data_IF_683155685483
#
_entry.id   IF_683155685483
#
_cell.length_a   1.000
_cell.length_b   1.000
_cell.length_c   1.000
_cell.angle_alpha   90.00
_cell.angle_beta   90.00
_cell.angle_gamma   90.00
#
_symmetry.space_group_name_H-M   'P 1'
#
loop_
_entity.id
_entity.type
_entity.pdbx_description
1 polymer ?
#
# COMPACT_ATOMS: atom_id res chain seq x y z
N UNK A 1 -27.18 19.68 56.58
CA UNK A 1 -25.76 19.26 55.41
C UNK A 1 -26.05 17.89 55.78
N UNK A 2 -26.21 16.68 54.65
CA UNK A 2 -25.98 15.42 54.26
C UNK A 2 -26.44 15.16 52.99
N UNK A 3 -25.14 14.46 52.44
CA UNK A 3 -25.64 14.24 50.66
C UNK A 3 -25.87 13.51 49.98
N UNK A 4 -26.92 13.64 49.35
CA UNK A 4 -27.11 12.59 48.25
C UNK A 4 -26.08 12.08 47.26
N UNK A 5 -26.30 10.63 47.75
CA UNK A 5 -25.20 9.88 47.05
C UNK A 5 -25.76 9.24 45.55
N UNK A 6 -25.36 10.02 44.48
CA UNK A 6 -26.02 9.08 43.12
C UNK A 6 -24.88 8.65 42.68
N UNK A 7 -24.89 7.12 42.52
CA UNK A 7 -24.14 5.76 41.96
C UNK A 7 -24.06 6.03 40.49
N UNK A 8 -23.02 6.90 39.37
CA UNK A 8 -23.35 6.89 38.34
C UNK A 8 -22.78 5.13 37.98
N UNK A 9 -23.04 4.18 37.04
CA UNK A 9 -22.94 3.10 36.44
C UNK A 9 -22.34 3.47 35.62
N UNK A 10 -20.93 3.63 35.68
CA UNK A 10 -19.86 3.66 34.42
C UNK A 10 -19.74 2.01 34.01
N UNK A 11 -20.53 2.62 32.50
CA UNK A 11 -20.34 1.13 31.08
C UNK A 11 -19.11 1.60 30.76
N UNK A 12 -18.28 0.54 31.95
CA UNK A 12 -17.08 0.12 30.87
C UNK A 12 -17.09 -0.36 29.09
N UNK A 13 -16.55 0.31 28.05
CA UNK A 13 -17.17 -0.26 26.77
C UNK A 13 -15.19 -1.15 26.72
N UNK A 14 -15.90 -2.24 26.73
CA UNK A 14 -14.71 -2.85 26.16
C UNK A 14 -14.72 -3.03 24.59
N UNK A 15 -13.62 -2.22 24.41
CA UNK A 15 -13.28 -1.88 23.17
C UNK A 15 -11.64 -2.58 22.74
N UNK A 16 -11.33 -3.36 23.00
CA UNK A 16 -9.74 -4.23 22.93
C UNK A 16 -9.69 -5.75 22.03
N UNK A 17 -9.38 -5.33 20.73
CA UNK A 17 -9.13 -6.65 20.21
C UNK A 17 -9.57 -6.44 18.65
N UNK A 18 -9.65 -5.30 18.16
CA UNK A 18 -9.55 -5.18 16.85
C UNK A 18 -7.98 -4.83 16.33
N UNK A 19 -6.92 -5.79 15.45
CA UNK A 19 -6.06 -5.79 14.66
C UNK A 19 -6.27 -4.64 13.83
N UNK A 20 -5.71 -3.16 14.44
CA UNK A 20 -5.51 -2.29 13.95
C UNK A 20 -4.70 -1.96 12.87
N UNK A 21 -5.45 -1.58 12.04
CA UNK A 21 -4.93 -1.57 10.27
C UNK A 21 -4.63 0.30 10.37
N UNK A 22 -2.98 0.61 9.69
CA UNK A 22 -2.03 1.93 10.02
C UNK A 22 -0.90 1.85 8.89
N UNK A 23 -1.38 3.57 8.55
CA UNK A 23 0.49 3.80 7.58
C UNK A 23 1.07 3.17 8.29
N UNK A 24 2.63 2.65 7.90
CA UNK A 24 3.39 2.81 8.34
C UNK A 24 4.26 4.14 8.02
N UNK A 25 4.98 4.48 9.11
CA UNK A 25 5.76 5.37 9.52
C UNK A 25 6.88 5.68 8.76
N UNK A 26 7.48 4.63 8.52
CA UNK A 26 8.82 3.92 7.46
C UNK A 26 9.03 3.09 6.72
N UNK A 27 9.74 3.35 5.67
CA UNK A 27 9.72 2.10 4.49
C UNK A 27 9.90 0.76 5.14
N UNK A 28 8.74 0.10 5.13
CA UNK A 28 9.37 -1.79 5.58
C UNK A 28 10.66 -2.29 5.31
N UNK A 29 12.10 -2.77 6.09
CA UNK A 29 13.06 -3.49 5.65
C UNK A 29 13.25 -4.75 5.82
N UNK A 30 11.70 -5.19 6.81
CA UNK A 30 11.72 -6.50 6.98
C UNK A 30 10.92 -7.68 6.24
N UNK A 31 10.18 -8.24 6.55
CA UNK A 31 9.32 -9.27 5.43
C UNK A 31 9.20 -8.49 4.37
N UNK A 32 8.60 -7.12 4.02
CA UNK A 32 8.40 -6.75 2.67
C UNK A 32 9.64 -6.54 1.64
N UNK A 33 10.60 -6.33 2.33
CA UNK A 33 12.26 -7.03 1.62
C UNK A 33 12.39 -8.20 1.54
N UNK A 34 12.26 -9.01 2.37
CA UNK A 34 12.63 -10.76 1.99
C UNK A 34 11.82 -10.81 0.87
N UNK A 35 10.57 -10.32 0.66
CA UNK A 35 9.17 -10.38 -0.17
C UNK A 35 10.04 -10.30 -1.87
N UNK A 36 10.39 -8.85 -1.82
CA UNK A 36 10.99 -8.35 -2.95
C UNK A 36 12.68 -9.07 -2.92
N UNK A 37 12.99 -9.98 -2.21
CA UNK A 37 14.28 -10.26 -2.82
C UNK A 37 13.79 -11.99 -3.65
N UNK A 38 12.73 -12.45 -3.41
CA UNK A 38 12.30 -13.47 -4.10
C UNK A 38 11.91 -13.40 -5.49
N UNK A 39 11.69 -11.90 -6.32
CA UNK A 39 12.03 -11.62 -7.87
C UNK A 39 13.14 -10.77 -7.63
N UNK A 40 13.72 -9.90 -7.50
CA UNK A 40 14.60 -9.46 -7.53
C UNK A 40 16.32 -9.41 -6.56
N UNK A 41 16.52 -10.63 -6.62
CA UNK A 41 18.00 -11.24 -5.76
C UNK A 41 18.82 -10.30 -5.42
N UNK A 42 19.39 -9.77 -4.30
CA UNK A 42 20.30 -8.67 -3.99
C UNK A 42 19.26 -7.48 -3.99
N UNK A 43 17.87 -7.14 -4.05
CA UNK A 43 16.99 -6.07 -3.80
C UNK A 43 17.87 -5.37 -2.17
N UNK A 44 17.34 -4.47 -2.17
CA UNK A 44 17.99 -3.60 -1.18
C UNK A 44 16.37 -2.68 -1.19
N UNK A 45 16.66 -1.61 0.25
CA UNK A 45 15.95 -0.41 0.30
C UNK A 45 16.87 0.69 -0.39
N UNK A 46 16.41 1.67 -1.16
CA UNK A 46 17.22 3.07 -1.89
C UNK A 46 16.37 4.08 -1.38
N UNK A 47 16.97 4.64 -0.63
CA UNK A 47 17.01 6.40 0.01
C UNK A 47 16.53 7.56 -0.99
N UNK A 48 15.60 6.80 -1.86
CA UNK A 48 15.29 7.96 -3.23
C UNK A 48 14.52 9.43 -2.51
N UNK A 49 15.00 10.42 -2.95
CA UNK A 49 14.83 11.69 -2.58
C UNK A 49 13.75 12.11 -3.38
N UNK A 50 12.38 11.58 -2.90
CA UNK A 50 11.00 12.21 -3.94
C UNK A 50 10.83 13.51 -3.82
N UNK A 51 10.55 13.40 -5.51
CA UNK A 51 10.15 15.39 -5.99
C UNK A 51 8.42 15.08 -6.45
N UNK A 52 7.31 15.06 -5.54
CA UNK A 52 6.37 14.77 -5.56
C UNK A 52 5.96 15.72 -6.93
N UNK A 53 5.42 15.32 -8.01
CA UNK A 53 4.72 16.40 -8.79
C UNK A 53 3.35 16.11 -8.74
N UNK A 54 2.46 17.55 -8.89
CA UNK A 54 1.23 17.47 -8.63
C UNK A 54 0.37 16.35 -9.23
N UNK A 55 -0.88 16.50 -9.08
CA UNK A 55 -1.45 15.52 -9.96
C UNK A 55 -1.34 14.03 -9.89
N UNK A 56 0.10 13.54 -8.79
CA UNK A 56 0.31 12.35 -9.62
C UNK A 56 0.13 11.30 -8.41
N UNK A 57 -0.01 10.12 -7.96
CA UNK A 57 0.01 9.00 -6.77
C UNK A 57 0.70 9.44 -5.91
N UNK A 58 2.21 9.92 -6.48
CA UNK A 58 3.52 10.13 -5.25
C UNK A 58 2.94 11.60 -4.43
N UNK A 59 2.54 12.30 -5.10
CA UNK A 59 1.66 13.71 -4.88
C UNK A 59 0.54 13.31 -3.96
N UNK A 60 0.22 12.72 -4.38
CA UNK A 60 -1.35 11.97 -3.20
C UNK A 60 -1.16 11.34 -2.09
N UNK A 61 0.13 10.76 -2.24
CA UNK A 61 0.61 9.87 -1.59
C UNK A 61 1.09 10.67 0.09
N UNK A 62 1.90 11.57 -0.69
CA UNK A 62 2.83 11.78 0.12
C UNK A 62 2.35 13.09 1.29
N UNK A 63 1.21 13.81 -0.11
CA UNK A 63 0.04 14.91 0.83
C UNK A 63 -0.56 14.03 1.90
N UNK A 64 -1.31 13.29 1.77
CA UNK A 64 -1.92 12.41 2.49
C UNK A 64 -1.35 11.82 4.54
N UNK A 65 0.17 12.42 4.28
CA UNK A 65 1.02 11.75 4.97
C UNK A 65 1.61 10.08 5.04
N UNK A 66 1.41 10.00 4.08
CA UNK A 66 1.64 8.43 3.48
C UNK A 66 3.24 8.39 3.40
N UNK A 67 4.21 7.43 3.47
CA UNK A 67 5.41 7.10 2.92
C UNK A 67 5.39 6.28 1.26
N UNK A 68 6.14 6.96 0.57
CA UNK A 68 6.98 6.59 -0.89
C UNK A 68 8.42 5.53 -0.58
N UNK A 69 8.38 4.53 -0.95
CA UNK A 69 9.54 3.73 -0.64
C UNK A 69 9.79 3.19 -2.06
N UNK A 70 11.14 2.94 -2.75
CA UNK A 70 11.84 2.39 -3.69
C UNK A 70 12.93 1.11 -2.77
N UNK A 71 12.48 -0.16 -3.18
CA UNK A 71 13.36 -1.31 -3.79
C UNK A 71 13.91 -1.95 -4.71
N UNK A 72 15.11 -2.26 -4.93
CA UNK A 72 15.77 -2.87 -6.08
C UNK A 72 17.55 -2.69 -6.10
N UNK A 73 17.50 -3.03 -7.20
CA UNK A 73 19.12 -2.94 -7.68
C UNK A 73 19.46 -1.58 -8.48
N UNK A 74 19.45 -0.48 -8.04
CA UNK A 74 19.86 0.91 -8.66
C UNK A 74 20.98 0.76 -9.75
N UNK A 75 22.12 -0.44 -10.11
CA UNK A 75 22.94 -0.23 -10.93
C UNK A 75 22.34 -0.94 -12.07
N UNK A 76 20.84 -2.16 -11.84
CA UNK A 76 20.49 -2.36 -12.97
C UNK A 76 18.86 -1.85 -13.28
N UNK A 77 18.99 -0.76 -12.35
CA UNK A 77 17.31 -0.17 -12.87
C UNK A 77 16.17 -1.01 -12.84
N UNK A 78 16.56 -2.08 -12.32
CA UNK A 78 15.65 -2.81 -11.55
C UNK A 78 14.82 -2.80 -10.13
N UNK A 79 13.42 -2.53 -10.32
CA UNK A 79 13.10 -2.49 -9.12
C UNK A 79 11.60 -2.18 -8.91
N UNK A 80 11.18 -1.36 -7.61
CA UNK A 80 9.70 -1.34 -7.30
C UNK A 80 9.75 0.19 -6.54
N UNK A 81 8.74 1.00 -7.16
CA UNK A 81 8.14 2.09 -5.79
C UNK A 81 6.60 1.40 -5.58
N UNK A 82 6.55 1.65 -4.40
CA UNK A 82 5.92 0.93 -2.88
C UNK A 82 5.22 2.51 -2.47
N UNK A 83 4.15 2.85 -2.30
CA UNK A 83 3.09 3.79 -1.35
C UNK A 83 2.46 3.50 -0.27
N UNK A 84 2.54 3.82 0.95
CA UNK A 84 1.18 3.55 1.89
C UNK A 84 1.22 5.02 2.39
N UNK A 85 -0.43 5.21 1.91
CA UNK A 85 -1.07 5.93 2.34
C UNK A 85 -2.40 6.12 2.79
N UNK A 86 -3.14 6.84 3.12
CA UNK A 86 -4.52 6.97 3.69
C UNK A 86 -5.35 6.69 3.01
N UNK A 87 -6.67 6.08 2.99
CA UNK A 87 -7.84 5.70 1.79
C UNK A 87 -7.79 7.48 1.39
N UNK A 88 -8.82 8.03 2.16
CA UNK A 88 -8.59 9.82 1.62
C UNK A 88 -7.70 9.65 0.16
N UNK A 89 -6.60 9.56 -0.02
CA UNK A 89 -5.83 9.85 -1.30
C UNK A 89 -6.19 8.66 -1.86
N UNK A 90 -6.75 7.25 -1.66
CA UNK A 90 -6.71 6.36 -2.50
C UNK A 90 -8.04 7.10 -3.36
N UNK A 91 -9.34 7.36 -2.49
CA UNK A 91 -10.91 7.65 -2.76
C UNK A 91 -10.57 9.22 -3.95
N UNK A 92 -9.51 9.91 -3.51
CA UNK A 92 -9.15 11.03 -4.61
C UNK A 92 -8.32 10.75 -5.99
N UNK A 93 -7.95 9.53 -6.31
CA UNK A 93 -6.71 8.94 -7.10
C UNK A 93 -7.66 7.90 -8.25
N UNK A 94 -9.01 7.24 -7.40
CA UNK A 94 -9.48 6.52 -8.45
C UNK A 94 -10.52 6.44 -9.37
N UNK A 95 -10.62 7.75 -10.21
CA UNK A 95 -11.26 8.44 -11.10
C UNK A 95 -10.35 8.63 -12.52
N UNK A 96 -8.94 8.94 -11.64
CA UNK A 96 -7.85 9.07 -12.66
C UNK A 96 -7.69 7.47 -13.02
N UNK A 97 -7.06 6.56 -12.36
CA UNK A 97 -6.98 5.44 -12.47
C UNK A 97 -8.15 4.96 -13.87
N UNK A 98 -9.18 5.19 -13.20
CA UNK A 98 -10.15 4.54 -14.64
C UNK A 98 -10.02 5.66 -15.88
N UNK A 99 -9.59 6.56 -15.60
CA UNK A 99 -9.19 7.25 -17.28
C UNK A 99 -8.09 6.53 -17.67
N UNK A 100 -6.89 6.46 -16.78
CA UNK A 100 -6.27 5.75 -17.09
C UNK A 100 -5.60 4.62 -17.55
N UNK A 101 -7.23 3.44 -17.97
CA UNK A 101 -7.19 2.40 -18.21
C UNK A 101 -6.95 1.76 -17.15
N UNK A 102 -6.65 1.40 -16.04
CA UNK A 102 -6.71 0.39 -14.97
C UNK A 102 -8.21 0.17 -14.36
N UNK A 103 -8.41 -1.32 -14.54
CA UNK A 103 -9.51 -1.80 -14.11
C UNK A 103 -9.01 -2.66 -12.37
N UNK A 104 -10.42 -2.77 -12.11
CA UNK A 104 -11.09 -3.41 -10.84
C UNK A 104 -10.99 -4.68 -10.68
N UNK A 105 -10.07 -5.01 -10.25
CA UNK A 105 -9.84 -6.53 -9.76
C UNK A 105 -10.09 -7.10 -8.54
N UNK A 106 -10.22 -8.55 -8.30
CA UNK A 106 -10.66 -9.03 -6.63
C UNK A 106 -9.05 -9.39 -6.25
N UNK A 107 -8.71 -8.99 -5.03
CA UNK A 107 -7.27 -9.10 -4.29
C UNK A 107 -7.86 -9.97 -2.95
N UNK A 108 -7.64 -10.69 -2.61
CA UNK A 108 -7.59 -11.35 -1.42
C UNK A 108 -6.89 -10.70 0.01
N UNK A 109 -7.58 -10.25 0.74
CA UNK A 109 -7.24 -9.33 2.03
C UNK A 109 -7.12 -7.64 1.46
N UNK A 110 -7.18 -7.69 0.41
CA UNK A 110 -8.44 -5.88 0.25
C UNK A 110 -9.65 -5.34 -0.25
N UNK A 111 -10.42 -4.19 0.22
CA UNK A 111 -11.58 -4.04 0.15
C UNK A 111 -11.58 -3.73 -1.18
N UNK A 112 -11.15 -2.97 -1.87
CA UNK A 112 -10.61 -2.30 -3.30
C UNK A 112 -9.46 -2.67 -3.70
N UNK A 113 -9.25 -3.00 -4.91
CA UNK A 113 -8.11 -3.35 -5.86
C UNK A 113 -8.24 -2.76 -7.23
N UNK A 114 -7.17 -2.17 -7.85
CA UNK A 114 -7.55 -1.55 -9.49
C UNK A 114 -6.23 -1.93 -9.60
N UNK A 115 -6.21 -2.33 -10.95
CA UNK A 115 -4.64 -2.96 -11.36
C UNK A 115 -4.65 -2.31 -13.21
N UNK A 116 -3.15 -1.84 -13.22
CA UNK A 116 -3.27 -1.87 -15.09
C UNK A 116 -1.91 -2.70 -15.14
N UNK A 117 -2.71 -3.62 -15.98
CA UNK A 117 -1.97 -4.52 -16.60
C UNK A 117 -1.80 -4.64 -18.01
N UNK A 118 -1.27 -4.40 -18.98
CA UNK A 118 -0.85 -4.61 -20.48
C UNK A 118 -0.20 -5.80 -20.90
N UNK A 119 -0.33 -6.74 -22.36
CA UNK A 119 0.14 -6.85 -23.00
C UNK A 119 0.94 -6.79 -24.06
N UNK A 120 2.26 -6.29 -24.96
CA UNK A 120 2.77 -6.19 -25.32
C UNK A 120 3.83 -7.31 -26.23
N UNK A 121 3.91 -7.49 -27.30
CA UNK A 121 4.65 -8.58 -28.03
C UNK A 121 4.87 -9.55 -27.77
N UNK A 122 3.90 -10.12 -27.04
CA UNK A 122 3.42 -11.68 -25.90
C UNK A 122 4.12 -11.69 -24.93
N UNK A 123 4.45 -10.54 -24.29
CA UNK A 123 5.02 -10.16 -22.80
C UNK A 123 3.99 -9.60 -21.81
N UNK A 124 3.23 -10.44 -21.04
CA UNK A 124 2.24 -9.65 -20.21
C UNK A 124 3.00 -8.48 -18.93
N UNK A 125 2.96 -7.56 -18.34
CA UNK A 125 3.57 -6.64 -16.85
C UNK A 125 1.89 -6.00 -16.61
N UNK A 126 2.11 -6.35 -15.43
CA UNK A 126 1.59 -5.59 -14.34
C UNK A 126 2.12 -4.22 -13.49
N UNK A 127 1.83 -3.21 -14.28
CA UNK A 127 2.47 -1.93 -14.10
C UNK A 127 2.52 -1.32 -13.13
N UNK A 128 1.12 -1.13 -12.84
CA UNK A 128 0.77 -0.84 -10.74
C UNK A 128 -0.52 -1.58 -10.56
N UNK A 129 -0.29 -1.50 -9.49
CA UNK A 129 -1.55 -1.94 -8.67
C UNK A 129 -1.87 -1.57 -7.43
N UNK A 130 -3.23 -0.80 -6.85
CA UNK A 130 -3.79 -0.24 -6.28
C UNK A 130 -4.31 -1.02 -5.17
N UNK A 131 -4.63 -1.01 -3.78
CA UNK A 131 -4.86 -1.22 -3.03
C UNK A 131 -5.87 -0.77 -1.36
N UNK A 132 -6.90 -1.18 -1.58
CA UNK A 132 -7.48 -0.28 -0.29
C UNK A 132 -7.59 -1.73 1.01
N UNK A 133 -6.87 -1.29 1.97
CA UNK A 133 -7.11 -2.56 3.39
C UNK A 133 -7.16 -1.63 4.22
N UNK A 134 -8.37 -2.14 4.30
CA UNK A 134 -9.21 -0.99 5.64
C UNK A 134 -9.40 0.70 5.37
N UNK A 135 -8.42 1.36 6.05
CA UNK A 135 -8.39 2.62 6.03
C UNK A 135 -7.19 3.23 5.15
N UNK A 136 -6.18 2.02 4.91
CA UNK A 136 -4.78 2.15 4.07
C UNK A 136 -4.74 2.11 2.31
N UNK A 137 -4.43 3.03 1.93
CA UNK A 137 -3.86 2.51 0.93
C UNK A 137 -2.81 2.08 0.47
N UNK A 138 -2.61 0.85 -0.68
CA UNK A 138 -1.04 0.47 -0.84
C UNK A 138 -0.73 0.45 -2.08
N UNK A 139 0.58 1.13 -2.71
CA UNK A 139 0.21 1.50 -4.24
C UNK A 139 1.29 0.15 -4.81
N UNK A 140 1.85 -0.55 -5.31
CA UNK A 140 2.78 -1.35 -6.05
C UNK A 140 2.93 -0.94 -7.63
N UNK A 141 4.27 -0.28 -7.49
CA UNK A 141 4.33 -0.30 -9.19
C UNK A 141 5.85 -0.72 -8.89
N UNK A 142 6.18 -1.65 -10.37
CA UNK A 142 7.10 -2.61 -10.21
C UNK A 142 6.93 -2.93 -11.69
N UNK A 143 8.53 -3.55 -12.15
CA UNK A 143 8.74 -3.13 -13.24
C UNK A 143 9.33 -5.03 -14.14
N UNK A 144 9.18 -6.08 -13.16
CA UNK A 144 9.18 -7.29 -12.86
C UNK A 144 8.24 -7.80 -12.69
N UNK A 145 6.90 -7.60 -12.36
CA UNK A 145 5.88 -8.26 -11.84
C UNK A 145 5.55 -8.74 -13.58
N UNK A 146 4.83 -9.91 -13.90
CA UNK A 146 4.54 -10.45 -15.20
C UNK A 146 2.47 -10.38 -14.92
N UNK A 147 2.05 -10.60 -13.94
CA UNK A 147 1.00 -10.66 -13.63
C UNK A 147 0.10 -10.65 -12.29
N UNK A 148 -0.60 -10.18 -11.66
CA UNK A 148 -1.63 -10.17 -10.51
C UNK A 148 -1.63 -11.40 -9.82
N UNK A 149 -1.63 -12.74 -10.10
CA UNK A 149 -1.55 -13.95 -9.69
C UNK A 149 0.52 -13.99 -9.32
N UNK A 150 1.37 -13.56 -9.89
CA UNK A 150 2.84 -13.81 -9.91
C UNK A 150 2.75 -12.92 -8.63
N UNK A 151 2.30 -11.90 -8.59
CA UNK A 151 2.77 -10.62 -7.37
C UNK A 151 2.25 -10.85 -5.79
N UNK A 152 1.47 -12.39 -5.87
CA UNK A 152 0.56 -12.77 -4.48
C UNK A 152 1.82 -12.72 -3.51
N UNK A 153 3.04 -13.17 -3.44
CA UNK A 153 3.74 -12.97 -2.37
C UNK A 153 4.01 -11.09 -1.99
N UNK A 154 4.45 -10.47 -2.88
CA UNK A 154 4.52 -9.63 -2.43
C UNK A 154 3.41 -8.48 -2.15
N UNK A 155 2.11 -8.82 -2.58
CA UNK A 155 0.81 -8.75 -2.04
C UNK A 155 0.66 -9.03 -0.86
N UNK A 156 0.61 -9.76 -0.44
CA UNK A 156 0.55 -10.16 1.26
C UNK A 156 1.56 -9.74 2.11
N UNK A 157 2.83 -9.35 1.84
CA UNK A 157 3.63 -9.17 2.41
C UNK A 157 3.53 -7.64 2.53
N UNK A 158 3.18 -6.58 1.60
CA UNK A 158 2.56 -5.67 1.67
C UNK A 158 1.28 -4.87 2.67
N UNK A 159 0.45 -5.88 2.42
CA UNK A 159 -0.83 -5.56 3.34
C UNK A 159 -0.40 -6.20 4.79
N UNK A 160 0.66 -6.84 4.79
CA UNK A 160 0.65 -7.56 6.48
C UNK A 160 1.84 -6.15 7.37
N UNK A 161 2.22 -5.33 6.02
CA UNK A 161 3.13 -4.15 6.87
C UNK A 161 1.78 -3.08 7.45
N UNK A 162 0.57 -2.89 7.03
CA UNK A 162 -0.60 -2.17 7.39
C UNK A 162 -1.26 -2.90 8.65
N UNK A 163 -1.27 -4.28 8.74
CA UNK A 163 -2.10 -4.99 9.92
C UNK A 163 -1.18 -5.32 10.79
N UNK A 164 -1.22 -5.01 12.28
CA UNK A 164 -0.33 -4.70 13.31
C UNK A 164 -0.04 -6.36 14.03
#
# INVERSE_FOLDING_TARGET
>A
MGRVASSIIALALVACGGDSTSVPTECPQGDFLVAMNEYVDGSVFIDTPWEPAPDTDLAAAIDAGGVACSYGIQEAEVGATVLWSTAEAFVSRRAQWQADGQVQVEVNGADEAWALQETNDNETHLWALNLLVDDVWIHIGATFLPDLKSAGPLIDAAINEVRG
#
